data_IF_383922628593
#
_entry.id   IF_383922628593
#
_cell.length_a   1.000
_cell.length_b   1.000
_cell.length_c   1.000
_cell.angle_alpha   90.00
_cell.angle_beta   90.00
_cell.angle_gamma   90.00
#
_symmetry.space_group_name_H-M   'P 1'
#
loop_
_entity.id
_entity.type
_entity.pdbx_description
1 polymer ?
#
# COMPACT_ATOMS: atom_id res chain seq x y z
N UNK A 1 -32.19 -61.04 -4.01
CA UNK A 1 -32.91 -60.30 -2.96
C UNK A 1 -31.31 -59.00 -2.13
N UNK A 2 -30.87 -58.38 -3.70
CA UNK A 2 -30.05 -57.54 -3.19
C UNK A 2 -30.29 -56.66 -3.15
N UNK A 3 -29.72 -55.77 -2.02
CA UNK A 3 -30.25 -54.80 -1.04
C UNK A 3 -29.09 -53.71 -1.78
N UNK A 4 -29.95 -52.65 -2.85
CA UNK A 4 -29.16 -51.78 -3.35
C UNK A 4 -28.94 -50.21 -2.22
N UNK A 5 -27.55 -50.20 -2.17
CA UNK A 5 -27.38 -49.21 -1.25
C UNK A 5 -27.81 -47.97 -1.89
N UNK A 6 -28.23 -47.03 -1.11
CA UNK A 6 -28.53 -45.53 -1.26
C UNK A 6 -27.61 -45.10 -1.73
N UNK A 7 -27.50 -44.43 -2.90
CA UNK A 7 -26.57 -43.30 -3.03
C UNK A 7 -26.73 -42.14 -2.41
N UNK A 8 -25.93 -42.11 -1.58
CA UNK A 8 -25.98 -40.65 -0.98
C UNK A 8 -25.51 -39.64 -1.68
N UNK A 9 -26.69 -39.03 -2.32
CA UNK A 9 -26.58 -37.83 -3.21
C UNK A 9 -26.09 -36.33 -1.68
N UNK A 10 -24.59 -36.62 -2.01
CA UNK A 10 -24.14 -34.83 -1.39
C UNK A 10 -25.01 -33.88 -2.50
N UNK A 11 -25.78 -33.53 -1.89
CA UNK A 11 -26.03 -32.45 -2.42
C UNK A 11 -25.34 -31.35 -2.68
N UNK A 12 -25.25 -30.63 -3.72
CA UNK A 12 -24.25 -29.71 -4.10
C UNK A 12 -24.40 -28.51 -3.40
N UNK A 13 -23.19 -28.51 -1.67
CA UNK A 13 -24.10 -27.76 -0.62
C UNK A 13 -23.68 -25.96 -1.61
N UNK A 14 -24.86 -25.29 -1.02
CA UNK A 14 -25.33 -24.33 -0.90
C UNK A 14 -24.59 -23.21 -1.98
N UNK A 15 -24.97 -23.34 -3.29
CA UNK A 15 -25.22 -22.03 -4.16
C UNK A 15 -25.21 -20.77 -3.27
N UNK A 16 -24.02 -20.46 -3.29
CA UNK A 16 -23.98 -19.00 -2.24
C UNK A 16 -24.94 -18.10 -2.92
N UNK A 17 -25.91 -18.01 -1.73
CA UNK A 17 -27.03 -17.43 -2.27
C UNK A 17 -26.68 -15.84 -3.05
N UNK A 18 -27.26 -15.44 -3.48
CA UNK A 18 -27.06 -14.12 -3.61
C UNK A 18 -27.38 -13.06 -2.40
N UNK A 19 -26.54 -12.18 -2.34
CA UNK A 19 -26.62 -11.21 -1.15
C UNK A 19 -27.30 -10.84 -1.02
N UNK A 20 -28.87 -10.72 -0.50
CA UNK A 20 -30.40 -10.21 -0.89
C UNK A 20 -30.09 -8.44 0.04
N UNK A 21 -29.72 -8.54 0.65
CA UNK A 21 -28.95 -6.94 1.58
C UNK A 21 -27.65 -6.64 1.09
N UNK A 22 -27.74 -5.14 1.54
CA UNK A 22 -26.25 -4.75 1.42
C UNK A 22 -25.42 -4.80 3.00
N UNK A 23 -25.88 -5.14 3.34
CA UNK A 23 -25.72 -5.65 5.11
C UNK A 23 -24.77 -7.20 4.53
N UNK A 24 -25.92 -8.02 4.43
CA UNK A 24 -24.74 -9.53 3.31
C UNK A 24 -23.83 -9.38 2.81
N UNK A 25 -24.21 -8.50 1.40
CA UNK A 25 -23.11 -8.25 0.49
C UNK A 25 -21.44 -7.87 1.65
N UNK A 26 -21.60 -6.89 2.15
CA UNK A 26 -21.00 -6.23 3.05
C UNK A 26 -20.12 -7.46 4.24
N UNK A 27 -20.93 -8.06 4.57
CA UNK A 27 -20.38 -9.16 5.36
C UNK A 27 -20.05 -10.38 4.68
N UNK A 28 -20.54 -11.01 3.26
CA UNK A 28 -19.89 -11.82 3.06
C UNK A 28 -18.41 -11.55 2.36
N UNK A 29 -18.17 -9.48 1.79
CA UNK A 29 -16.96 -9.61 1.39
C UNK A 29 -15.94 -10.32 1.98
N UNK A 30 -14.60 -10.35 1.70
CA UNK A 30 -13.71 -10.88 2.29
C UNK A 30 -12.38 -10.10 3.02
N UNK A 31 -12.54 -9.90 4.52
CA UNK A 31 -11.50 -9.58 5.10
C UNK A 31 -11.70 -9.90 6.69
N UNK A 32 -11.17 -8.76 7.92
CA UNK A 32 -11.46 -8.54 9.17
C UNK A 32 -12.69 -8.73 9.53
N UNK A 33 -13.11 -10.36 10.56
CA UNK A 33 -14.38 -10.40 11.01
C UNK A 33 -14.60 -9.65 12.33
N UNK A 34 -13.70 -10.03 13.28
CA UNK A 34 -13.32 -9.55 14.73
C UNK A 34 -12.89 -8.53 14.68
N UNK A 35 -13.52 -7.28 15.89
CA UNK A 35 -12.56 -6.40 15.78
C UNK A 35 -11.20 -6.15 16.54
N UNK A 36 -10.51 -7.17 16.82
CA UNK A 36 -9.04 -7.39 16.92
C UNK A 36 -8.42 -7.37 15.42
N UNK A 37 -9.32 -8.37 14.88
CA UNK A 37 -8.60 -8.12 13.44
C UNK A 37 -8.71 -7.06 12.58
N UNK A 38 -9.83 -6.04 12.91
CA UNK A 38 -9.79 -4.71 12.44
C UNK A 38 -8.94 -3.82 12.50
N UNK A 39 -8.40 -3.95 14.29
CA UNK A 39 -7.49 -3.32 14.84
C UNK A 39 -6.10 -3.30 14.18
N UNK A 40 -5.52 -4.58 14.18
CA UNK A 40 -4.67 -4.94 13.82
C UNK A 40 -4.14 -4.74 11.97
N UNK A 41 -5.18 -4.70 11.64
CA UNK A 41 -4.95 -4.80 10.14
C UNK A 41 -5.32 -2.84 9.76
N UNK A 42 -5.81 -2.79 10.96
CA UNK A 42 -5.48 -1.11 10.97
C UNK A 42 -4.11 -0.46 11.17
N UNK A 43 -3.78 -1.06 12.49
CA UNK A 43 -2.55 -0.57 12.76
C UNK A 43 -1.32 -1.12 11.92
N UNK A 44 -1.32 -2.40 11.16
CA UNK A 44 -0.53 -2.46 9.92
C UNK A 44 -0.58 -1.65 8.99
N UNK A 45 -1.82 -0.78 8.55
CA UNK A 45 -2.12 0.21 7.58
C UNK A 45 -1.28 1.51 8.12
N UNK A 46 -1.31 1.90 9.40
CA UNK A 46 -0.91 2.98 10.03
C UNK A 46 0.96 3.15 9.31
N UNK A 47 1.69 1.69 10.30
CA UNK A 47 2.46 0.92 9.89
C UNK A 47 3.23 1.31 8.41
N UNK A 48 2.48 0.67 7.57
CA UNK A 48 2.81 1.01 6.24
C UNK A 48 2.53 1.93 5.48
N UNK A 49 1.35 3.17 6.12
CA UNK A 49 1.60 4.09 5.32
C UNK A 49 3.11 5.44 6.02
N UNK A 50 2.98 4.88 7.50
CA UNK A 50 3.91 5.54 7.88
C UNK A 50 5.38 5.62 7.68
N UNK A 51 6.31 4.32 6.75
CA UNK A 51 6.90 4.13 6.25
C UNK A 51 6.97 4.45 4.73
N UNK A 52 6.00 4.88 4.18
CA UNK A 52 5.68 5.12 2.74
C UNK A 52 6.42 6.54 2.60
N UNK A 53 6.05 7.34 3.78
CA UNK A 53 6.45 8.79 3.72
C UNK A 53 8.13 8.76 4.46
N UNK A 54 8.14 7.77 4.70
CA UNK A 54 10.34 8.02 5.12
C UNK A 54 10.84 7.22 4.50
N UNK A 55 11.36 8.49 3.41
CA UNK A 55 12.50 8.07 2.14
C UNK A 55 13.87 6.75 2.94
N UNK A 56 13.45 5.72 1.80
CA UNK A 56 14.43 4.90 1.35
C UNK A 56 14.01 3.59 2.71
N UNK A 57 12.82 4.20 3.16
CA UNK A 57 11.73 2.64 3.57
C UNK A 57 10.80 2.40 3.11
N UNK A 58 9.76 1.36 2.32
CA UNK A 58 8.95 0.85 1.28
C UNK A 58 7.54 0.23 2.45
N UNK A 59 6.58 1.00 2.32
CA UNK A 59 5.27 0.27 2.75
C UNK A 59 4.98 -1.04 2.82
N UNK A 60 5.47 -1.23 1.16
CA UNK A 60 5.38 -2.21 0.74
C UNK A 60 6.38 -3.80 1.59
N UNK A 61 7.42 -3.46 2.11
CA UNK A 61 8.03 -4.26 2.32
C UNK A 61 6.92 -4.37 3.94
N UNK A 62 7.06 -3.28 4.81
CA UNK A 62 5.82 -3.42 5.71
C UNK A 62 4.62 -4.56 5.45
N UNK A 63 4.08 -4.10 4.84
CA UNK A 63 2.88 -5.05 4.67
C UNK A 63 3.61 -6.90 4.11
N UNK A 64 4.72 -6.78 3.22
CA UNK A 64 5.34 -8.63 3.50
C UNK A 64 6.15 -8.61 5.07
N UNK A 65 6.70 -7.96 5.83
CA UNK A 65 7.10 -8.67 7.17
C UNK A 65 5.92 -8.54 7.98
N UNK A 66 4.76 -7.95 7.80
CA UNK A 66 3.64 -7.96 8.56
C UNK A 66 2.72 -8.99 8.31
N UNK A 67 3.21 -10.03 6.89
CA UNK A 67 2.21 -11.01 6.75
C UNK A 67 1.08 -10.67 5.62
N UNK A 68 0.64 -9.01 5.48
CA UNK A 68 -0.24 -8.91 4.95
C UNK A 68 -0.47 -8.78 3.22
N UNK A 69 0.92 -9.29 2.88
CA UNK A 69 1.53 -8.80 1.36
C UNK A 69 0.41 -9.44 0.26
N UNK A 70 0.17 -10.68 0.62
CA UNK A 70 -0.63 -11.70 -0.42
C UNK A 70 -1.75 -11.23 -0.29
N UNK A 71 -2.83 -11.21 0.83
CA UNK A 71 -3.39 -10.45 1.12
C UNK A 71 -4.18 -9.17 0.00
N UNK A 72 -3.06 -8.24 0.37
CA UNK A 72 -3.08 -6.69 -0.41
C UNK A 72 -3.48 -6.85 -1.66
N UNK A 73 -2.24 -7.81 -2.11
CA UNK A 73 -2.18 -8.14 -3.66
C UNK A 73 -3.70 -8.76 -4.42
N UNK A 74 -4.01 -9.60 -3.59
CA UNK A 74 -5.17 -10.43 -4.01
C UNK A 74 -6.70 -9.37 -3.74
N UNK A 75 -6.52 -8.33 -2.81
CA UNK A 75 -7.68 -7.44 -2.45
C UNK A 75 -7.69 -6.69 -3.70
N UNK A 76 -6.16 -6.32 -4.77
CA UNK A 76 -6.07 -5.12 -5.39
C UNK A 76 -6.56 -5.68 -6.68
N UNK A 77 -6.09 -7.28 -6.91
CA UNK A 77 -6.41 -8.03 -8.03
C UNK A 77 -7.58 -7.89 -8.30
N UNK A 78 -8.83 -7.97 -7.12
CA UNK A 78 -9.87 -8.25 -7.20
C UNK A 78 -10.32 -6.95 -7.78
N UNK A 79 -9.98 -5.49 -7.47
CA UNK A 79 -10.47 -4.28 -8.31
C UNK A 79 -10.23 -4.60 -9.88
N UNK A 80 -10.73 -6.03 -10.31
CA UNK A 80 -10.60 -5.98 -11.66
C UNK A 80 -11.40 -5.08 -12.76
N UNK A 81 -11.76 -4.80 -13.77
CA UNK A 81 -12.02 -3.98 -14.93
C UNK A 81 -13.61 -4.65 -14.98
N UNK A 82 -13.93 -6.15 -14.96
CA UNK A 82 -14.90 -6.56 -14.21
C UNK A 82 -15.98 -6.39 -13.55
N UNK A 83 -15.14 -6.33 -12.67
CA UNK A 83 -16.10 -6.51 -11.28
C UNK A 83 -16.75 -4.72 -11.65
N UNK A 84 -15.45 -3.59 -11.98
CA UNK A 84 -16.26 -2.52 -12.01
C UNK A 84 -17.37 -2.12 -12.75
N UNK A 85 -17.10 -2.91 -13.91
CA UNK A 85 -18.49 -2.92 -14.97
C UNK A 85 -19.16 -3.29 -14.03
N UNK A 86 -19.33 -4.63 -13.31
CA UNK A 86 -20.66 -5.00 -12.65
C UNK A 86 -21.17 -4.01 -11.82
N UNK A 87 -20.50 -3.68 -10.99
CA UNK A 87 -20.52 -2.41 -10.23
C UNK A 87 -21.38 -1.31 -11.02
N UNK A 88 -21.12 -0.99 -11.63
CA UNK A 88 -21.94 -0.46 -12.85
C UNK A 88 -22.93 -0.54 -13.55
N UNK A 89 -23.57 -1.92 -14.04
CA UNK A 89 -24.65 -2.34 -13.95
C UNK A 89 -25.60 -2.71 -13.37
N UNK A 90 -25.72 -1.69 -12.12
CA UNK A 90 -26.74 -2.25 -11.24
C UNK A 90 -26.61 -2.91 -10.05
N UNK A 91 -25.58 -4.34 -10.70
CA UNK A 91 -25.28 -5.18 -9.54
C UNK A 91 -24.59 -5.20 -8.12
N UNK A 92 -24.24 -3.90 -8.16
CA UNK A 92 -23.71 -3.56 -6.82
C UNK A 92 -23.60 -4.46 -5.17
N UNK A 93 -24.36 -5.31 -5.15
CA UNK A 93 -24.67 -5.95 -4.17
C UNK A 93 -23.55 -7.27 -4.49
N UNK A 94 -23.58 -7.80 -5.81
CA UNK A 94 -22.89 -9.29 -6.31
C UNK A 94 -21.45 -8.83 -6.33
N UNK A 95 -20.90 -7.40 -6.63
CA UNK A 95 -19.81 -6.72 -6.77
C UNK A 95 -19.17 -6.69 -5.05
N UNK A 96 -19.51 -5.80 -4.69
CA UNK A 96 -19.40 -5.98 -2.94
C UNK A 96 -18.85 -6.94 -2.40
N UNK A 97 -19.79 -8.18 -2.96
CA UNK A 97 -19.11 -9.46 -1.75
C UNK A 97 -18.30 -9.99 -3.01
N UNK A 98 -17.96 -9.83 -3.62
CA UNK A 98 -16.83 -10.16 -4.78
C UNK A 98 -15.39 -9.24 -3.81
N UNK A 99 -15.41 -8.17 -4.17
CA UNK A 99 -14.63 -7.48 -3.51
C UNK A 99 -13.97 -7.65 -2.37
N UNK A 100 -12.80 -7.52 -1.75
CA UNK A 100 -11.97 -7.70 -0.37
C UNK A 100 -12.27 -5.56 -0.24
N UNK A 101 -13.92 -5.28 0.41
CA UNK A 101 -13.33 -3.94 0.58
C UNK A 101 -13.40 -3.62 2.16
N UNK A 102 -14.13 -4.84 3.00
CA UNK A 102 -13.57 -5.12 4.35
C UNK A 102 -12.02 -4.53 4.64
N UNK A 103 -11.45 -5.51 3.88
CA UNK A 103 -9.75 -5.54 4.21
C UNK A 103 -9.32 -4.21 3.68
N UNK A 104 -9.89 -3.51 2.56
CA UNK A 104 -9.22 -2.40 1.50
C UNK A 104 -9.53 -1.17 2.32
N UNK A 105 -10.71 -1.32 2.79
CA UNK A 105 -11.26 0.12 3.35
C UNK A 105 -10.74 0.32 5.00
N UNK A 106 -10.24 -0.64 5.74
CA UNK A 106 -9.70 -0.85 7.11
C UNK A 106 -8.30 -0.53 6.91
N UNK A 107 -7.76 -1.27 6.05
CA UNK A 107 -6.20 -1.05 5.96
C UNK A 107 -6.11 0.68 5.03
N UNK A 108 -7.09 0.85 4.13
CA UNK A 108 -6.60 2.53 3.75
C UNK A 108 -6.98 3.45 5.23
N UNK A 109 -7.74 3.21 5.57
CA UNK A 109 -8.19 4.14 6.50
C UNK A 109 -6.71 4.35 7.81
N UNK A 110 -6.28 2.92 8.21
CA UNK A 110 -4.78 3.51 8.70
C UNK A 110 -3.91 3.95 8.02
N UNK A 111 -3.43 3.61 7.00
CA UNK A 111 -3.18 4.36 5.66
C UNK A 111 -3.17 5.91 5.65
N UNK A 112 -4.70 6.20 5.22
CA UNK A 112 -4.78 7.42 5.47
C UNK A 112 -4.35 8.37 7.04
N UNK A 113 -4.73 7.72 8.06
CA UNK A 113 -4.48 8.34 9.20
C UNK A 113 -2.93 8.62 9.17
N UNK A 114 -1.74 7.44 9.33
CA UNK A 114 -0.86 7.58 8.94
C UNK A 114 0.06 9.11 8.07
N UNK A 115 -0.68 8.76 6.89
CA UNK A 115 -0.40 9.89 6.12
C UNK A 115 -0.35 11.60 6.57
N UNK A 116 -1.53 11.40 7.01
CA UNK A 116 -1.85 13.24 7.86
C UNK A 116 -0.96 13.35 8.59
N UNK A 117 -1.06 12.09 9.75
CA UNK A 117 0.03 12.38 11.25
C UNK A 117 1.24 12.54 10.81
N UNK A 118 1.63 12.23 9.85
CA UNK A 118 3.47 11.97 9.39
C UNK A 118 3.84 13.24 8.82
N UNK A 119 2.76 13.38 7.68
CA UNK A 119 2.47 14.56 7.25
C UNK A 119 2.94 16.31 8.21
N UNK A 120 1.93 16.23 8.84
CA UNK A 120 1.91 17.15 10.01
C UNK A 120 3.71 17.31 10.95
N UNK A 121 4.11 15.78 11.58
CA UNK A 121 5.35 15.85 11.75
C UNK A 121 6.43 15.68 10.89
N UNK A 122 6.69 15.61 9.58
CA UNK A 122 7.24 15.71 8.47
C UNK A 122 7.42 17.50 8.61
N UNK A 123 6.24 18.04 8.32
CA UNK A 123 6.30 19.70 8.26
C UNK A 123 7.19 20.01 9.42
N UNK A 124 6.85 19.76 10.65
CA UNK A 124 7.27 20.46 11.87
C UNK A 124 8.86 20.12 12.10
N UNK A 125 9.24 18.95 11.68
CA UNK A 125 10.77 18.28 11.27
C UNK A 125 11.64 19.43 10.46
N UNK A 126 10.98 19.05 9.05
CA UNK A 126 11.88 19.99 8.21
C UNK A 126 11.48 21.15 7.90
N UNK A 127 10.83 22.03 9.49
CA UNK A 127 10.47 23.72 9.28
C UNK A 127 11.57 23.97 10.55
N UNK A 128 11.46 23.43 11.34
CA UNK A 128 12.16 22.94 12.72
C UNK A 128 13.65 22.39 13.28
N UNK A 129 13.91 21.34 12.38
CA UNK A 129 14.83 20.60 12.92
C UNK A 129 15.70 20.03 11.19
N UNK A 130 15.77 21.14 9.84
CA UNK A 130 16.04 20.83 9.15
C UNK A 130 16.75 19.95 8.60
N UNK A 131 18.00 20.55 9.47
CA UNK A 131 19.88 19.80 8.89
C UNK A 131 19.25 18.37 9.44
N UNK A 132 18.83 18.23 10.46
CA UNK A 132 18.96 16.89 11.32
C UNK A 132 18.40 15.72 10.58
N UNK A 133 16.90 16.33 9.18
CA UNK A 133 16.10 15.70 9.07
C UNK A 133 16.36 15.57 7.71
N UNK A 134 17.43 15.90 7.05
CA UNK A 134 17.91 15.70 5.91
C UNK A 134 18.70 15.18 5.92
N UNK A 135 19.79 15.04 7.22
CA UNK A 135 20.89 14.26 7.48
C UNK A 135 20.50 12.50 7.98
N UNK A 136 19.18 12.62 8.88
CA UNK A 136 18.60 11.18 8.86
C UNK A 136 18.08 10.77 7.34
N UNK A 137 17.32 11.44 6.68
CA UNK A 137 17.07 10.71 5.38
C UNK A 137 18.00 10.64 4.18
N UNK A 138 19.27 11.36 4.10
CA UNK A 138 20.29 10.62 3.45
C UNK A 138 20.88 9.52 4.10
N UNK A 139 21.29 9.40 5.59
CA UNK A 139 21.26 8.00 5.81
C UNK A 139 20.76 6.69 5.53
N UNK A 140 19.08 7.03 5.53
CA UNK A 140 18.21 6.23 5.22
C UNK A 140 17.97 5.56 3.97
N UNK A 141 18.69 6.24 2.72
CA UNK A 141 18.90 6.23 1.34
C UNK A 141 20.01 5.81 1.08
N UNK A 142 21.20 6.06 1.99
CA UNK A 142 22.33 5.53 1.37
C UNK A 142 22.39 3.95 2.31
N UNK A 143 21.98 3.91 3.57
CA UNK A 143 21.91 2.55 4.23
C UNK A 143 20.77 1.48 2.86
N UNK A 144 19.83 2.17 2.16
CA UNK A 144 19.14 1.36 1.40
C UNK A 144 19.83 0.84 0.10
N UNK A 145 20.54 2.27 -0.42
CA UNK A 145 21.79 1.56 -1.62
C UNK A 145 22.47 0.62 -1.80
N UNK A 146 23.23 0.65 -0.27
CA UNK A 146 23.70 -0.54 0.42
C UNK A 146 23.45 -1.53 0.44
N UNK A 147 22.20 -1.85 1.04
CA UNK A 147 21.50 -3.18 1.38
C UNK A 147 21.00 -3.71 0.03
N UNK A 148 20.66 -3.03 -1.12
CA UNK A 148 20.12 -3.53 -2.74
C UNK A 148 21.23 -3.56 -3.25
N UNK A 149 22.15 -3.15 -3.02
CA UNK A 149 23.52 -3.02 -4.20
C UNK A 149 24.18 -4.51 -3.65
N UNK A 150 23.96 -4.63 -2.10
CA UNK A 150 24.61 -6.33 -2.17
C UNK A 150 23.63 -7.43 -2.08
N UNK A 151 22.27 -7.10 -2.49
CA UNK A 151 21.34 -8.01 -3.23
C UNK A 151 21.66 -8.01 -4.41
N UNK A 152 22.57 -7.63 -5.54
CA UNK A 152 22.34 -7.60 -6.85
C UNK A 152 23.54 -8.44 -7.40
N UNK A 153 23.49 -9.36 -7.80
CA UNK A 153 23.57 -10.69 -8.10
C UNK A 153 24.93 -10.29 -9.29
N UNK A 154 24.55 -9.80 -10.49
CA UNK A 154 25.12 -9.35 -11.55
C UNK A 154 25.14 -7.80 -11.78
N UNK A 155 26.50 -7.29 -11.08
CA UNK A 155 26.98 -6.03 -10.61
C UNK A 155 27.43 -5.10 -11.93
N UNK A 156 27.96 -5.71 -13.00
CA UNK A 156 28.43 -5.20 -14.01
C UNK A 156 26.64 -5.03 -15.28
N UNK A 157 26.24 -5.41 -15.08
CA UNK A 157 25.20 -5.79 -16.16
C UNK A 157 24.06 -4.66 -15.61
N UNK A 158 24.01 -4.16 -14.29
CA UNK A 158 23.22 -3.27 -13.70
C UNK A 158 23.66 -1.69 -13.46
N UNK A 159 25.36 -1.30 -14.10
CA UNK A 159 25.72 0.03 -14.32
C UNK A 159 24.84 0.51 -15.44
N UNK A 160 24.54 0.36 -16.64
CA UNK A 160 24.05 1.04 -17.96
C UNK A 160 22.54 1.07 -17.25
N UNK A 161 21.85 0.58 -16.34
CA UNK A 161 20.17 1.04 -15.77
C UNK A 161 20.71 1.99 -15.18
N UNK A 162 21.55 1.95 -13.79
CA UNK A 162 21.99 2.89 -12.89
C UNK A 162 22.12 4.42 -13.77
N UNK A 163 23.29 4.19 -14.55
CA UNK A 163 23.59 5.28 -15.07
C UNK A 163 22.16 5.65 -16.05
N UNK A 164 21.39 5.44 -16.78
CA UNK A 164 20.20 5.76 -17.52
C UNK A 164 19.40 6.16 -16.51
N UNK A 165 19.04 5.45 -15.09
CA UNK A 165 18.05 6.04 -14.16
C UNK A 165 18.48 7.48 -13.74
N UNK A 166 19.99 7.40 -13.33
CA UNK A 166 20.51 8.61 -12.78
C UNK A 166 20.31 10.25 -14.08
N UNK A 167 20.48 9.95 -15.55
CA UNK A 167 20.68 10.58 -16.66
C UNK A 167 19.15 11.16 -16.57
N UNK A 168 18.35 10.33 -16.37
CA UNK A 168 16.74 10.41 -16.34
C UNK A 168 16.00 11.27 -15.57
N UNK A 169 16.96 11.46 -13.91
CA UNK A 169 16.65 11.92 -12.93
C UNK A 169 17.03 12.80 -13.07
N UNK A 170 18.21 13.35 -13.44
CA UNK A 170 18.88 14.51 -13.61
C UNK A 170 17.82 15.35 -14.99
N UNK A 171 17.58 14.99 -15.75
CA UNK A 171 16.93 15.19 -16.98
C UNK A 171 15.77 16.01 -16.51
N UNK A 172 15.37 15.14 -15.82
CA UNK A 172 13.54 15.60 -14.76
C UNK A 172 13.75 16.80 -14.06
N UNK A 173 15.08 16.55 -13.46
CA UNK A 173 15.34 17.95 -12.17
C UNK A 173 15.33 19.28 -12.85
N UNK A 174 15.92 18.70 -13.89
CA UNK A 174 16.81 19.73 -14.70
C UNK A 174 15.76 20.71 -15.40
N UNK A 175 14.69 19.91 -16.29
CA UNK A 175 13.98 20.32 -17.09
C UNK A 175 13.14 20.82 -16.33
N UNK A 176 12.51 20.36 -14.84
CA UNK A 176 11.31 20.94 -14.68
C UNK A 176 12.08 22.27 -13.59
N UNK A 177 12.00 23.33 -14.00
CA UNK A 177 12.80 24.45 -13.14
C UNK A 177 11.28 24.49 -11.98
N UNK A 178 11.95 23.66 -11.05
CA UNK A 178 11.10 24.28 -9.51
C UNK A 178 11.00 25.70 -9.05
N UNK A 179 10.02 25.72 -9.41
CA UNK A 179 9.17 27.45 -8.92
C UNK A 179 9.23 27.64 -7.64
N UNK A 180 11.00 28.01 -7.34
CA UNK A 180 10.98 28.30 -5.68
C UNK A 180 9.84 29.81 -5.40
N UNK A 181 8.87 29.73 -4.59
CA UNK A 181 8.13 30.59 -3.98
C UNK A 181 9.07 31.45 -3.40
N UNK A 182 9.12 32.83 -4.15
CA UNK A 182 10.02 33.78 -3.61
C UNK A 182 10.76 33.86 -2.37
N UNK A 183 10.89 32.93 -1.39
CA UNK A 183 11.68 32.61 -0.53
C UNK A 183 12.06 31.89 -0.97
N UNK A 184 13.69 32.19 -0.90
CA UNK A 184 14.77 30.66 -0.82
C UNK A 184 15.27 30.15 0.78
N UNK A 185 13.99 29.03 0.76
CA UNK A 185 14.25 28.22 2.32
C UNK A 185 15.81 27.82 2.53
N UNK A 186 16.50 27.86 1.12
CA UNK A 186 18.15 27.67 1.17
C UNK A 186 19.04 28.72 1.72
N UNK A 187 18.41 29.81 1.67
CA UNK A 187 19.25 30.92 2.33
C UNK A 187 19.41 30.70 3.64
N UNK A 188 20.64 30.26 4.29
CA UNK A 188 21.31 30.38 5.44
C UNK A 188 21.04 31.91 5.75
N UNK A 189 20.51 32.07 6.49
CA UNK A 189 20.77 33.31 7.61
C UNK A 189 21.75 33.27 8.50
N UNK A 190 23.24 33.22 8.16
CA UNK A 190 24.10 33.36 8.84
C UNK A 190 24.44 35.08 9.05
N UNK A 191 23.27 34.82 10.10
CA UNK A 191 23.20 36.05 10.95
C UNK A 191 24.92 36.07 11.77
N UNK A 192 25.55 36.87 11.48
CA UNK A 192 26.94 37.17 12.01
C UNK A 192 26.37 38.48 13.37
#
# INVERSE_FOLDING_TARGET
MLENPTENKEEPSALASKPETWRNAWMASPGPVKYSEHVTLFLKGVFMGTADIVPGVSGGTVAFISGIYYALLSAISSLNWKTFRQALRFRGKEALSELHLRFLVTLASGIALAVVSTAHLMHYLLTQHSIQTWSLFFGLITASIIVVSHSIKNRISSFPILFLGTLISYGITGLIPLHTPDEPWFIFKTKL
#
